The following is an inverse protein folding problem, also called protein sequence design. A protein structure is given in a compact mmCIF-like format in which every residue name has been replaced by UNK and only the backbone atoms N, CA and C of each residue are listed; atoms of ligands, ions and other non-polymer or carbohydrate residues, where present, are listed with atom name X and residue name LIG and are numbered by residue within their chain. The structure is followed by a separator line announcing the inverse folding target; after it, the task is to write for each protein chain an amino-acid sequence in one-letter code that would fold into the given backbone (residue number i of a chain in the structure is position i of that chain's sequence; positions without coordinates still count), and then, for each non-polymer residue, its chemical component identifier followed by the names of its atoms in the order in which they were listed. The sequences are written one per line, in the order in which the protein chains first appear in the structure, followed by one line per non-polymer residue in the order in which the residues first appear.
data_IF_823858290737
#
_entry.id   IF_823858290737
#
_cell.length_a   1.000
_cell.length_b   1.000
_cell.length_c   1.000
_cell.angle_alpha   90.00
_cell.angle_beta   90.00
_cell.angle_gamma   90.00
#
_symmetry.space_group_name_H-M   'P 1'
#
loop_
_entity.id
_entity.type
_entity.pdbx_description
1 polymer ?
#
# COMPACT_ATOMS: atom_id res chain seq x y z
N UNK A 1 -31.73 6.33 -4.62
CA UNK A 1 -30.76 7.26 -4.37
C UNK A 1 -29.45 7.21 -4.36
N UNK A 2 -28.55 8.19 -5.18
CA UNK A 2 -27.19 7.41 -5.40
C UNK A 2 -26.41 6.61 -4.93
N UNK A 3 -26.62 5.79 -4.47
CA UNK A 3 -25.26 4.83 -3.59
C UNK A 3 -23.93 5.47 -3.25
N UNK A 4 -23.42 6.48 -2.01
CA UNK A 4 -22.80 6.76 -1.99
C UNK A 4 -21.63 6.25 -2.04
N UNK A 5 -20.89 5.81 -2.90
CA UNK A 5 -19.65 4.44 -3.10
C UNK A 5 -18.30 5.46 -3.36
N UNK A 6 -17.66 4.75 -2.76
CA UNK A 6 -15.95 5.02 -2.53
C UNK A 6 -14.86 3.24 -2.59
N UNK A 7 -13.44 3.71 -3.09
CA UNK A 7 -12.51 2.33 -3.33
C UNK A 7 -11.60 3.12 -2.39
N UNK A 8 -11.10 1.68 -1.68
CA UNK A 8 -10.20 2.17 -0.80
C UNK A 8 -8.68 1.34 -0.92
N UNK A 9 -7.67 1.59 -0.44
CA UNK A 9 -5.93 1.50 -0.20
C UNK A 9 -5.90 0.89 1.18
N UNK A 10 -6.05 -0.50 1.94
CA UNK A 10 -5.58 -1.17 2.78
C UNK A 10 -4.14 -1.40 3.38
N UNK A 11 -3.72 -1.86 4.04
CA UNK A 11 -2.45 -2.41 4.05
C UNK A 11 -2.78 -2.88 5.87
N UNK A 12 -1.93 -4.21 6.06
CA UNK A 12 -2.01 -4.36 6.99
C UNK A 12 -1.86 -4.08 8.68
N UNK A 13 -2.60 -4.56 9.40
CA UNK A 13 -2.36 -3.96 10.96
C UNK A 13 -0.78 -4.62 11.45
N UNK A 14 0.06 -3.79 12.48
CA UNK A 14 1.24 -3.50 12.53
C UNK A 14 2.19 -3.48 11.59
N UNK A 15 1.80 -2.10 10.68
CA UNK A 15 2.51 -1.65 9.67
C UNK A 15 3.62 -1.18 9.76
N UNK A 16 4.72 -1.75 8.78
CA UNK A 16 5.86 -1.26 9.21
C UNK A 16 6.09 0.18 7.69
N UNK A 17 7.56 0.12 7.66
CA UNK A 17 7.48 0.77 6.30
C UNK A 17 7.07 0.63 4.60
N UNK A 18 7.28 -0.92 4.45
CA UNK A 18 7.22 -1.24 3.10
C UNK A 18 5.52 -1.27 2.84
N UNK A 19 4.77 -1.77 3.69
CA UNK A 19 3.52 -1.46 3.86
C UNK A 19 2.71 0.18 4.26
N UNK A 20 3.29 1.15 4.78
CA UNK A 20 3.41 2.46 4.85
C UNK A 20 3.48 3.13 3.09
N UNK A 21 4.78 2.85 2.94
CA UNK A 21 5.42 3.05 1.48
C UNK A 21 4.23 2.69 0.44
N UNK A 22 4.05 1.09 0.82
CA UNK A 22 3.38 0.71 -0.31
C UNK A 22 1.67 1.21 -0.65
N UNK A 23 0.89 1.89 0.97
CA UNK A 23 0.20 2.83 0.25
C UNK A 23 0.21 4.24 0.15
N UNK A 24 1.10 4.40 0.11
CA UNK A 24 2.15 5.92 -0.71
C UNK A 24 1.72 5.64 -2.13
N UNK A 25 2.58 4.61 -2.55
CA UNK A 25 2.76 4.07 -4.46
C UNK A 25 1.47 3.98 -4.97
N UNK A 26 0.73 3.09 -4.23
CA UNK A 26 -0.54 2.77 -4.92
C UNK A 26 -1.79 4.05 -4.89
N UNK A 27 -1.12 4.91 -3.90
CA UNK A 27 -2.20 6.24 -3.72
C UNK A 27 -1.56 7.07 -5.59
N UNK A 28 -0.29 6.92 -5.43
CA UNK A 28 0.11 7.79 -6.51
C UNK A 28 -0.32 7.53 -7.91
N UNK A 29 -0.07 5.97 -7.66
CA UNK A 29 -1.03 5.48 -8.99
C UNK A 29 -2.39 5.21 -9.53
N UNK A 30 -3.19 5.10 -8.00
CA UNK A 30 -4.72 5.36 -8.51
C UNK A 30 -5.20 6.04 -7.53
N UNK A 31 -5.27 7.53 -8.16
CA UNK A 31 -5.48 8.56 -7.41
C UNK A 31 -6.86 8.83 -7.03
N UNK A 32 -8.26 7.93 -7.49
CA UNK A 32 -9.47 7.55 -7.14
C UNK A 32 -9.63 6.94 -6.06
N UNK A 33 -8.73 6.17 -5.72
CA UNK A 33 -8.55 5.32 -4.17
C UNK A 33 -8.18 5.95 -2.79
N UNK A 34 -8.66 5.60 -1.63
CA UNK A 34 -8.50 6.17 -0.95
C UNK A 34 -7.41 5.28 -0.29
N UNK A 35 -6.43 6.19 0.77
CA UNK A 35 -5.72 5.71 1.31
C UNK A 35 -5.60 5.59 2.53
N UNK A 36 -6.19 4.17 3.35
CA UNK A 36 -6.58 3.93 4.69
C UNK A 36 -5.16 3.99 5.94
N UNK A 37 -4.60 4.99 6.67
CA UNK A 37 -4.04 4.17 7.77
C UNK A 37 -4.80 3.40 8.82
N UNK A 38 -4.15 1.95 8.66
CA UNK A 38 -3.98 0.77 10.05
C UNK A 38 -4.24 1.88 11.28
N UNK A 39 -5.05 0.98 12.26
CA UNK A 39 -5.15 1.14 13.54
C UNK A 39 -3.84 1.02 14.14
N UNK A 40 -3.03 0.03 14.00
CA UNK A 40 -2.06 -0.04 15.03
C UNK A 40 -0.79 0.38 13.57
N UNK A 41 -0.15 0.68 14.00
CA UNK A 41 1.27 1.11 13.04
C UNK A 41 2.69 0.96 13.81
N UNK A 42 3.59 0.59 13.42
CA UNK A 42 5.21 0.49 14.21
C UNK A 42 5.82 1.37 14.49
N UNK A 43 6.08 1.32 16.01
CA UNK A 43 7.13 2.86 16.64
C UNK A 43 7.33 3.70 15.31
N UNK A 44 8.37 3.18 14.68
CA UNK A 44 9.36 4.08 14.30
C UNK A 44 8.45 4.49 13.03
N UNK A 45 7.20 4.11 12.37
CA UNK A 45 6.02 4.56 11.32
C UNK A 45 5.41 5.76 12.37
N UNK A 46 4.90 5.55 12.99
CA UNK A 46 3.91 6.41 13.74
C UNK A 46 4.98 7.76 13.85
N UNK A 47 5.93 7.75 14.51
CA UNK A 47 7.16 8.87 14.66
C UNK A 47 7.51 9.51 13.64
N UNK A 48 7.13 8.90 12.00
CA UNK A 48 7.91 9.24 11.15
C UNK A 48 6.21 10.17 10.64
N UNK A 49 5.16 9.62 11.00
CA UNK A 49 4.28 9.88 10.33
C UNK A 49 3.85 11.38 11.28
N UNK A 50 4.09 11.55 12.65
CA UNK A 50 4.05 12.32 13.56
C UNK A 50 4.49 13.87 13.23
N UNK A 51 5.84 13.94 12.04
CA UNK A 51 6.58 14.77 11.75
C UNK A 51 5.76 15.32 9.92
N UNK A 52 5.67 13.78 9.18
CA UNK A 52 5.32 14.35 7.65
C UNK A 52 3.72 14.08 7.33
N UNK A 53 3.27 13.66 8.06
CA UNK A 53 2.03 12.88 7.95
C UNK A 53 1.20 14.20 6.68
N UNK A 54 1.08 15.19 6.43
CA UNK A 54 0.69 16.33 6.13
C UNK A 54 1.14 16.80 4.83
N UNK A 55 1.78 15.74 4.39
CA UNK A 55 3.01 15.84 2.87
C UNK A 55 2.41 14.36 2.21
N UNK A 56 1.29 13.61 2.71
CA UNK A 56 0.67 12.23 2.17
C UNK A 56 -0.84 12.69 2.55
N UNK A 57 -1.61 11.88 1.36
CA UNK A 57 -2.82 11.54 1.20
C UNK A 57 -3.70 10.99 2.09
N UNK A 58 -2.74 10.48 3.05
CA UNK A 58 -3.26 9.51 4.17
C UNK A 58 -4.36 9.61 5.12
N UNK A 59 -5.57 8.69 4.73
CA UNK A 59 -6.98 9.01 5.56
C UNK A 59 -6.72 8.23 6.72
N UNK A 60 -7.06 8.85 8.13
CA UNK A 60 -7.53 7.91 8.86
C UNK A 60 -8.93 7.06 8.62
N UNK A 61 -8.92 6.00 9.68
CA UNK A 61 -10.80 5.31 9.22
C UNK A 61 -11.72 6.14 9.74
N UNK A 62 -11.75 6.90 10.78
CA UNK A 62 -12.93 7.55 10.65
C UNK A 62 -12.94 8.98 9.91
N UNK A 63 -11.79 9.25 9.00
CA UNK A 63 -12.35 10.29 8.00
C UNK A 63 -13.07 9.47 6.65
N UNK A 64 -12.99 8.03 6.39
CA UNK A 64 -13.63 7.59 5.73
C UNK A 64 -15.12 8.01 5.16
N UNK A 65 -15.53 7.99 4.06
CA UNK A 65 -17.11 8.69 3.48
C UNK A 65 -17.73 7.05 3.93
N UNK A 66 -18.79 7.44 4.51
CA UNK A 66 -20.10 6.53 4.66
C UNK A 66 -20.52 5.95 3.48
N UNK A 67 -20.73 4.75 3.38
CA UNK A 67 -21.02 4.29 1.61
C UNK A 67 -20.95 2.46 1.51
N UNK A 68 -21.56 2.40 0.22
CA UNK A 68 -20.42 1.15 0.08
C UNK A 68 -19.06 1.04 -0.71
N UNK A 69 -18.42 -0.11 -0.24
CA UNK A 69 -16.73 0.42 -0.91
C UNK A 69 -17.13 -1.10 -1.98
N UNK A 70 -17.08 0.31 -3.34
CA UNK A 70 -16.95 -0.83 -4.42
C UNK A 70 -15.62 -2.00 -4.80
N UNK A 71 -14.52 -1.24 -4.62
CA UNK A 71 -13.18 -1.82 -4.54
C UNK A 71 -12.43 -1.91 -3.62
N UNK A 72 -11.51 -2.91 -3.16
CA UNK A 72 -10.18 -2.73 -2.06
C UNK A 72 -9.10 -2.79 -2.84
N UNK A 73 -8.24 -2.32 -2.66
CA UNK A 73 -6.88 -2.58 -3.28
C UNK A 73 -5.86 -2.60 -1.69
N UNK A 74 -5.73 -4.20 -1.24
CA UNK A 74 -4.71 -4.44 -0.67
C UNK A 74 -3.04 -4.42 -0.80
N UNK A 75 -2.41 -3.72 -0.12
CA UNK A 75 -0.76 -3.52 -0.50
C UNK A 75 -0.15 -4.69 0.15
N UNK A 76 0.82 -4.28 0.26
CA UNK A 76 1.86 -5.80 1.08
C UNK A 76 1.04 -6.88 2.21
N UNK A 77 0.25 -6.80 2.04
CA UNK A 77 -0.94 -7.90 2.82
C UNK A 77 -1.88 -8.66 1.61
N UNK A 78 -2.27 -9.99 2.16
CA UNK A 78 -3.07 -10.08 1.32
C UNK A 78 -4.64 -10.25 2.47
N UNK A 79 -4.63 -9.75 3.55
CA UNK A 79 -5.75 -9.88 4.86
C UNK A 79 -5.58 -8.53 5.37
N UNK A 80 -6.70 -7.58 5.48
CA UNK A 80 -7.02 -6.13 6.27
C UNK A 80 -7.84 -6.01 7.00
N UNK A 81 -7.89 -5.47 7.95
CA UNK A 81 -9.17 -4.86 8.81
C UNK A 81 -10.15 -4.12 7.46
N UNK A 82 -11.25 -4.75 7.25
CA UNK A 82 -12.10 -4.19 6.41
C UNK A 82 -12.99 -3.30 7.21
N UNK A 83 -12.86 -1.87 6.35
CA UNK A 83 -13.93 -0.83 6.76
C UNK A 83 -15.26 -1.36 7.03
N UNK A 84 -16.34 -0.58 7.27
CA UNK A 84 -17.76 -0.67 7.11
C UNK A 84 -18.26 -0.34 5.34
N UNK A 85 -19.11 -1.16 5.21
CA UNK A 85 -19.73 -0.74 3.60
C UNK A 85 -18.98 -2.20 2.76
N UNK A 86 -17.99 -2.87 2.93
CA UNK A 86 -17.89 -4.46 2.37
C UNK A 86 -18.96 -4.70 1.83
N UNK A 87 -19.53 -5.36 0.87
CA UNK A 87 -20.45 -6.25 0.32
C UNK A 87 -19.74 -7.66 -0.23
N UNK A 88 -21.02 -8.03 -0.66
CA UNK A 88 -20.51 -9.22 -1.95
C UNK A 88 -20.16 -9.09 -3.15
N UNK A 89 -20.66 -7.60 -3.41
CA UNK A 89 -19.73 -7.17 -5.33
C UNK A 89 -18.33 -6.76 -4.74
N UNK A 90 -18.37 -6.35 -3.81
CA UNK A 90 -16.84 -5.45 -3.40
C UNK A 90 -15.48 -6.38 -4.09
N UNK A 91 -15.15 -5.90 -5.21
CA UNK A 91 -14.34 -6.28 -6.09
C UNK A 91 -12.42 -5.97 -5.28
N UNK A 92 -11.97 -7.17 -4.97
CA UNK A 92 -10.51 -6.99 -4.52
C UNK A 92 -9.70 -7.45 -5.26
N UNK A 93 -8.43 -6.26 -5.15
CA UNK A 93 -6.77 -6.70 -5.83
C UNK A 93 -6.24 -6.32 -4.90
N UNK A 94 -4.91 -7.24 -5.37
CA UNK A 94 -3.83 -7.55 -4.20
C UNK A 94 -2.44 -7.16 -4.64
N UNK A 95 -1.59 -6.52 -4.07
CA UNK A 95 -0.05 -5.92 -4.46
C UNK A 95 1.05 -6.41 -3.40
N UNK A 96 1.37 -7.47 -3.55
CA UNK A 96 2.20 -8.01 -2.59
C UNK A 96 3.27 -9.12 -3.05
N UNK A 97 4.48 -9.29 -2.08
CA UNK A 97 5.64 -9.41 -2.69
C UNK A 97 6.00 -10.94 -2.10
N UNK A 98 5.23 -11.64 -0.95
CA UNK A 98 5.74 -12.34 -0.18
C UNK A 98 5.74 -13.72 -0.17
N UNK A 99 4.93 -14.37 -1.23
CA UNK A 99 5.10 -15.25 -1.46
C UNK A 99 4.83 -15.47 -3.28
N UNK A 100 5.04 -16.11 -4.28
CA UNK A 100 4.34 -15.92 -5.92
C UNK A 100 3.67 -17.20 -5.93
N UNK A 101 3.50 -18.55 -4.89
CA UNK A 101 2.80 -19.45 -5.04
C UNK A 101 1.23 -19.53 -4.20
N UNK A 102 1.25 -18.62 -2.78
CA UNK A 102 0.36 -17.63 -2.59
C UNK A 102 -1.13 -17.71 -3.42
N UNK A 103 -2.00 -18.33 -3.31
CA UNK A 103 -3.36 -17.82 -3.75
C UNK A 103 -3.82 -16.68 -2.83
N UNK A 104 -4.65 -16.25 -4.07
CA UNK A 104 -5.89 -15.19 -3.60
C UNK A 104 -7.08 -16.03 -3.53
N UNK A 105 -8.24 -15.47 -2.89
CA UNK A 105 -9.80 -15.76 -3.10
C UNK A 105 -10.03 -15.86 -4.21
N UNK A 106 -11.37 -17.00 -4.82
CA UNK A 106 -11.68 -16.46 -6.16
C UNK A 106 -12.05 -15.51 -6.69
N UNK A 107 -11.95 -14.94 -7.65
CA UNK A 107 -12.80 -13.59 -8.09
C UNK A 107 -11.49 -12.41 -8.08
N UNK A 108 -10.85 -12.75 -6.95
CA UNK A 108 -10.22 -12.02 -6.67
C UNK A 108 -8.94 -11.37 -7.44
N UNK A 109 -8.01 -9.94 -7.80
CA UNK A 109 -6.76 -9.78 -8.63
C UNK A 109 -5.72 -10.00 -7.86
N UNK A 110 -4.88 -10.11 -8.10
CA UNK A 110 -3.39 -10.44 -7.58
C UNK A 110 -2.42 -10.24 -8.61
N UNK A 111 -0.95 -9.04 -8.33
CA UNK A 111 -0.26 -8.41 -8.86
C UNK A 111 1.14 -8.65 -7.66
N UNK A 112 1.90 -9.93 -8.27
CA UNK A 112 2.93 -10.41 -7.10
C UNK A 112 4.13 -10.65 -8.10
N UNK A 113 5.39 -10.38 -7.85
CA UNK A 113 6.50 -10.73 -8.29
C UNK A 113 7.56 -11.08 -7.33
N UNK A 114 8.80 -11.31 -7.65
CA UNK A 114 9.68 -11.77 -6.58
C UNK A 114 10.70 -10.85 -6.46
N UNK A 115 10.64 -9.69 -5.59
CA UNK A 115 11.46 -8.35 -4.96
C UNK A 115 11.26 -8.87 -3.98
N UNK A 116 12.11 -7.81 -3.39
CA UNK A 116 12.85 -7.79 -1.79
C UNK A 116 11.94 -6.83 -1.18
N UNK A 117 11.16 -6.02 -1.77
CA UNK A 117 10.00 -5.11 -1.23
C UNK A 117 8.47 -5.00 -2.26
N UNK A 118 7.72 -5.13 -1.09
CA UNK A 118 6.39 -4.73 -2.25
C UNK A 118 6.75 -3.35 -2.55
N UNK A 119 7.03 -2.02 -1.65
CA UNK A 119 7.13 -1.05 -2.27
C UNK A 119 8.02 -0.81 -3.88
N UNK A 120 8.75 -1.91 -4.27
CA UNK A 120 9.75 -1.92 -5.29
C UNK A 120 8.63 -2.04 -6.81
N UNK A 121 7.62 -2.42 -6.22
CA UNK A 121 6.66 -3.03 -7.62
C UNK A 121 5.72 -1.45 -7.89
N UNK A 122 5.80 -0.91 -7.32
CA UNK A 122 5.02 0.16 -6.74
C UNK A 122 5.75 1.39 -8.02
N UNK A 123 7.43 1.60 -7.13
CA UNK A 123 8.35 2.36 -7.74
C UNK A 123 8.34 2.48 -8.70
N UNK A 124 8.22 0.52 -9.59
CA UNK A 124 8.91 0.93 -11.30
C UNK A 124 7.96 1.12 -11.60
N UNK A 125 6.71 0.86 -10.98
CA UNK A 125 5.16 1.46 -12.04
C UNK A 125 5.19 2.94 -11.93
N UNK A 126 5.74 3.76 -10.84
CA UNK A 126 5.93 5.36 -11.10
C UNK A 126 6.78 5.68 -11.82
N UNK A 127 7.66 4.98 -12.10
CA UNK A 127 9.07 5.54 -13.20
C UNK A 127 8.35 5.17 -14.13
N UNK A 128 7.65 3.94 -14.98
CA UNK A 128 7.24 4.05 -15.70
C UNK A 128 6.44 5.14 -16.44
N UNK A 129 5.69 5.67 -15.15
CA UNK A 129 4.64 6.92 -15.65
C UNK A 129 5.45 7.73 -15.75
N UNK A 130 6.60 8.27 -15.00
CA UNK A 130 7.23 9.18 -14.73
C UNK A 130 6.67 10.16 -14.04
N UNK A 131 6.42 9.61 -12.82
CA UNK A 131 5.95 10.15 -11.89
C UNK A 131 6.54 11.01 -11.18
N UNK A 132 6.46 12.63 -10.89
CA UNK A 132 7.32 13.57 -10.42
C UNK A 132 7.37 13.46 -8.60
N UNK A 133 8.07 12.84 -7.81
CA UNK A 133 7.74 12.68 -6.73
C UNK A 133 8.36 13.69 -5.70
N UNK A 134 7.68 14.28 -4.94
CA UNK A 134 8.20 14.87 -3.62
C UNK A 134 9.39 14.56 -3.19
N UNK A 135 9.92 15.28 -2.10
CA UNK A 135 11.47 14.58 -1.86
C UNK A 135 10.83 13.94 -0.26
N UNK A 136 10.19 14.02 -0.01
CA UNK A 136 9.20 13.29 1.42
C UNK A 136 8.42 12.31 0.67
N UNK A 137 8.22 12.13 -0.27
CA UNK A 137 7.45 11.10 -0.85
C UNK A 137 8.43 10.12 -1.54
N UNK A 138 9.41 10.69 -1.99
CA UNK A 138 10.80 9.65 -2.16
C UNK A 138 11.73 8.88 -1.18
N UNK A 139 11.49 9.94 -0.01
CA UNK A 139 12.20 9.46 1.26
C UNK A 139 11.33 8.40 1.63
N UNK A 140 10.10 8.37 1.91
CA UNK A 140 9.03 7.37 2.18
C UNK A 140 9.30 6.03 1.27
N UNK A 141 9.08 6.20 -0.28
CA UNK A 141 9.04 4.93 -0.88
C UNK A 141 10.86 4.30 -0.53
N UNK A 142 12.20 5.16 -0.63
CA UNK A 142 12.87 4.85 -0.28
C UNK A 142 13.28 3.80 1.18
N UNK A 143 12.02 4.61 2.55
CA UNK A 143 12.32 3.80 3.65
C UNK A 143 11.34 2.52 3.74
N UNK A 144 10.59 2.32 2.29
CA UNK A 144 9.88 1.15 2.41
C UNK A 144 10.87 -0.27 2.05
N UNK A 145 11.41 0.21 0.54
CA UNK A 145 12.71 -0.86 0.50
C UNK A 145 13.65 -1.34 1.15
N UNK A 146 14.34 -0.28 2.29
CA UNK A 146 14.90 -0.32 2.98
C UNK A 146 14.67 -1.10 4.13
N UNK A 147 13.31 -0.93 4.45
CA UNK A 147 13.02 -2.06 5.98
C UNK A 147 12.68 -3.28 5.29
N UNK A 148 12.30 -4.07 4.43
CA UNK A 148 11.76 -5.47 3.88
C UNK A 148 13.37 -5.87 3.31
N UNK A 149 13.95 -5.15 2.82
CA UNK A 149 15.30 -5.34 2.25
C UNK A 149 16.55 -5.56 3.08
N UNK A 150 16.44 -5.26 4.47
CA UNK A 150 17.30 -4.91 5.61
C UNK A 150 18.53 -4.04 4.98
N UNK A 151 18.13 -3.56 5.06
CA UNK A 151 19.32 -2.20 4.10
C UNK A 151 19.29 -2.92 2.80
N UNK A 152 18.98 -3.46 2.03
CA UNK A 152 19.53 -4.44 0.86
C UNK A 152 20.32 -5.58 1.36
N UNK A 153 20.55 -6.00 2.35
CA UNK A 153 21.48 -7.22 2.98
C UNK A 153 20.88 -8.67 3.11
N UNK A 154 19.05 -8.47 3.04
CA UNK A 154 18.57 -9.72 2.99
C UNK A 154 18.53 -10.35 1.68
N UNK A 155 18.41 -11.50 1.86
CA UNK A 155 18.80 -12.92 0.79
C UNK A 155 17.41 -12.45 -0.24
N UNK A 156 16.25 -12.08 -0.52
CA UNK A 156 14.74 -12.10 -0.73
C UNK A 156 15.71 -10.40 -1.70
N UNK A 157 16.40 -9.76 -1.26
CA UNK A 157 16.99 -8.60 -2.17
C UNK A 157 17.33 -8.64 -3.92
N UNK A 158 16.81 -8.29 -4.87
CA UNK A 158 16.93 -8.05 -6.11
C UNK A 158 17.88 -6.85 -6.77
N UNK A 159 18.20 -7.18 -7.45
CA UNK A 159 19.03 -5.72 -8.72
C UNK A 159 17.75 -4.99 -8.38
N UNK A 160 16.23 -4.96 -8.25
CA UNK A 160 15.41 -4.29 -9.03
C UNK A 160 15.10 -3.14 -7.93
N UNK A 161 15.24 -3.66 -6.56
CA UNK A 161 15.47 -3.45 -5.07
C UNK A 161 16.33 -2.12 -5.15
N UNK A 162 17.25 -2.53 -5.75
CA UNK A 162 18.39 -1.42 -5.95
C UNK A 162 18.04 0.14 -6.57
N UNK A 163 17.47 -0.01 -8.08
CA UNK A 163 16.76 0.54 -8.90
C UNK A 163 16.05 1.39 -8.54
N UNK A 164 15.21 0.85 -8.21
CA UNK A 164 13.92 1.30 -7.54
C UNK A 164 14.45 2.51 -6.44
#
# INVERSE_FOLDING_TARGET
MPTNTHNVILTHEHTDFDALASLLGAALLFPDLLPVLPYQMNRNVREFLALYRNQFPFLHPKELPRGTVEQVLLVDTRSANLPKGIEETTRFQVIDHHSLDATVPEGWQLWSEAVGANTTLLVEKLMDQRYELTPVEATLLALGIHEDTGSLTYAGTTHRDVRA
#
